data_IF_991009452481
#
_entry.id   IF_991009452481
#
_cell.length_a   1.000
_cell.length_b   1.000
_cell.length_c   1.000
_cell.angle_alpha   90.00
_cell.angle_beta   90.00
_cell.angle_gamma   90.00
#
_symmetry.space_group_name_H-M   'P 1'
#
loop_
_entity.id
_entity.type
_entity.pdbx_description
1 polymer ?
#
# COMPACT_ATOMS: atom_id res chain seq x y z
N UNK A 1 -39.91 -14.16 21.21
CA UNK A 1 -40.02 -15.15 19.76
C UNK A 1 -39.91 -14.24 19.23
N UNK A 2 -38.80 -14.59 18.11
CA UNK A 2 -38.35 -13.65 16.82
C UNK A 2 -37.85 -12.22 16.95
N UNK A 3 -36.52 -11.66 16.83
CA UNK A 3 -36.07 -10.83 15.89
C UNK A 3 -36.29 -10.11 14.22
N UNK A 4 -36.64 -9.03 14.04
CA UNK A 4 -36.29 -8.55 12.81
C UNK A 4 -35.82 -7.29 12.71
N UNK A 5 -34.50 -7.22 12.99
CA UNK A 5 -33.54 -5.79 12.46
C UNK A 5 -32.93 -6.08 10.61
N UNK A 6 -34.58 -5.46 9.79
CA UNK A 6 -34.01 -5.68 8.87
C UNK A 6 -32.72 -5.08 7.73
N UNK A 7 -31.52 -6.26 8.55
CA UNK A 7 -29.99 -5.48 7.91
C UNK A 7 -29.91 -4.79 6.55
N UNK A 8 -29.45 -3.61 6.22
CA UNK A 8 -29.10 -2.86 5.20
C UNK A 8 -27.96 -3.63 4.44
N UNK A 9 -27.82 -3.07 2.85
CA UNK A 9 -27.47 -3.57 1.83
C UNK A 9 -27.47 -4.50 1.33
N UNK A 10 -27.74 -4.74 0.37
CA UNK A 10 -28.30 -4.97 -1.28
C UNK A 10 -27.85 -4.40 -1.97
N UNK A 11 -26.75 -3.30 -2.17
CA UNK A 11 -26.28 -3.27 -3.80
C UNK A 11 -24.81 -2.73 -3.94
N UNK A 12 -24.04 -4.06 -3.63
CA UNK A 12 -22.44 -3.96 -4.37
C UNK A 12 -22.71 -5.24 -5.52
N UNK A 13 -23.03 -4.73 -6.33
CA UNK A 13 -23.08 -5.64 -8.10
C UNK A 13 -22.62 -4.61 -9.17
N UNK A 14 -21.59 -4.38 -9.75
CA UNK A 14 -21.33 -4.38 -10.83
C UNK A 14 -20.68 -2.83 -11.42
N UNK A 15 -19.50 -2.45 -11.08
CA UNK A 15 -18.81 -2.34 -12.45
C UNK A 15 -17.09 -1.92 -11.64
N UNK A 16 -16.42 -2.86 -12.55
CA UNK A 16 -15.14 -2.92 -12.69
C UNK A 16 -14.01 -2.48 -11.37
N UNK A 17 -14.55 -2.18 -10.22
CA UNK A 17 -13.02 -1.47 -9.21
C UNK A 17 -12.26 -3.09 -8.63
N UNK A 18 -11.55 -3.11 -8.52
CA UNK A 18 -10.20 -4.28 -7.53
C UNK A 18 -10.20 -2.93 -6.58
N UNK A 19 -10.38 -3.67 -5.10
CA UNK A 19 -9.88 -2.95 -4.32
C UNK A 19 -8.11 -2.78 -3.72
N UNK A 20 -7.54 -2.22 -3.34
CA UNK A 20 -5.99 -2.04 -3.28
C UNK A 20 -6.11 -3.01 -1.91
N UNK A 21 -4.44 -3.33 -2.09
CA UNK A 21 -3.91 -4.75 -1.28
C UNK A 21 -3.13 -3.49 -0.19
N UNK A 22 -3.05 -4.13 1.01
CA UNK A 22 -1.68 -3.65 1.62
C UNK A 22 -0.74 -3.93 1.90
N UNK A 23 0.03 -3.48 1.89
CA UNK A 23 1.59 -3.85 1.31
C UNK A 23 2.62 -2.53 1.75
N UNK A 24 3.80 -3.15 2.42
CA UNK A 24 5.00 -2.59 2.99
C UNK A 24 5.55 -1.32 1.35
N UNK A 25 5.82 -0.16 1.60
CA UNK A 25 6.12 0.26 0.01
C UNK A 25 7.55 0.48 0.45
N UNK A 26 8.64 0.29 -0.31
CA UNK A 26 9.86 0.45 -0.74
C UNK A 26 10.40 1.48 -1.66
N UNK A 27 11.10 2.58 -0.89
CA UNK A 27 11.67 3.21 -1.91
C UNK A 27 12.99 2.64 -1.52
N UNK A 28 13.41 2.97 -3.28
CA UNK A 28 15.26 2.68 -3.02
C UNK A 28 15.89 3.99 -3.56
N UNK A 29 16.54 4.62 -2.74
CA UNK A 29 17.39 5.69 -3.35
C UNK A 29 18.49 4.89 -3.17
N UNK A 30 20.08 5.92 -3.69
CA UNK A 30 20.64 5.66 -4.80
C UNK A 30 21.84 4.81 -3.35
N UNK A 31 22.23 5.11 -2.45
CA UNK A 31 22.61 4.82 -1.12
C UNK A 31 21.86 3.98 -0.22
N UNK A 32 20.45 3.96 -0.07
CA UNK A 32 19.80 3.29 0.56
C UNK A 32 18.73 2.93 0.55
N UNK A 33 18.05 1.92 1.15
CA UNK A 33 16.15 1.08 0.98
C UNK A 33 15.68 1.74 2.08
N UNK A 34 14.92 2.32 1.75
CA UNK A 34 13.41 2.38 2.91
C UNK A 34 12.52 1.59 2.89
N UNK A 35 11.75 1.29 3.86
CA UNK A 35 10.82 0.81 4.03
C UNK A 35 9.75 1.02 5.20
N UNK A 36 8.46 1.31 4.80
CA UNK A 36 7.12 1.53 5.18
C UNK A 36 6.98 0.68 6.75
N UNK A 37 7.09 2.00 7.75
CA UNK A 37 7.03 1.18 9.17
C UNK A 37 5.20 0.72 9.39
N UNK A 38 4.43 1.09 8.40
CA UNK A 38 3.14 1.08 8.14
C UNK A 38 2.76 0.07 6.87
N UNK A 39 1.77 -0.46 6.83
CA UNK A 39 1.55 -1.19 5.55
C UNK A 39 0.21 -0.19 4.51
N UNK A 40 0.93 0.46 3.38
CA UNK A 40 0.34 1.22 2.29
C UNK A 40 -0.51 0.68 1.48
N UNK A 41 -1.58 0.92 1.33
CA UNK A 41 -2.80 1.06 0.27
C UNK A 41 -2.45 0.73 -1.56
N UNK A 42 -2.12 0.07 -2.01
CA UNK A 42 -1.36 -0.30 -3.43
C UNK A 42 -2.38 -1.11 -4.29
N UNK A 43 -2.34 -1.00 -5.48
CA UNK A 43 -3.13 -1.68 -6.46
C UNK A 43 -2.71 -3.34 -6.81
N UNK A 44 -3.19 -4.14 -6.82
CA UNK A 44 -2.75 -5.81 -6.72
C UNK A 44 -1.91 -5.43 -8.40
N UNK A 45 -0.88 -6.38 -8.40
CA UNK A 45 0.16 -6.79 -9.95
C UNK A 45 -1.36 -6.77 -10.68
N UNK A 46 -0.95 -6.14 -12.15
CA UNK A 46 -1.68 -6.32 -13.17
C UNK A 46 -3.01 -5.08 -13.21
N UNK A 47 -3.07 -4.35 -12.24
CA UNK A 47 -3.75 -3.52 -12.12
C UNK A 47 -3.65 -1.99 -11.85
N UNK A 48 -4.12 -1.02 -12.11
CA UNK A 48 -3.19 0.32 -11.73
C UNK A 48 -4.76 1.55 -10.82
N UNK A 49 -4.25 2.27 -10.24
CA UNK A 49 -5.17 3.50 -9.44
C UNK A 49 -6.55 3.75 -10.63
N UNK A 50 -7.53 3.89 -10.06
CA UNK A 50 -8.45 4.40 -10.63
C UNK A 50 -8.19 6.20 -10.59
N UNK A 51 -7.99 6.83 -11.88
CA UNK A 51 -8.08 7.90 -11.80
C UNK A 51 -6.20 8.54 -12.13
N UNK A 52 -5.68 7.66 -12.32
CA UNK A 52 -4.03 7.54 -12.52
C UNK A 52 -3.73 8.93 -13.35
N UNK A 53 -4.46 8.61 -14.51
CA UNK A 53 -4.75 10.02 -15.48
C UNK A 53 -5.03 11.33 -15.46
N UNK A 54 -5.54 11.53 -14.61
CA UNK A 54 -5.61 12.93 -13.64
C UNK A 54 -4.88 13.35 -12.40
N UNK A 55 -3.49 13.31 -12.74
CA UNK A 55 -2.67 13.27 -11.44
C UNK A 55 -2.58 15.25 -11.24
N UNK A 56 -2.80 16.05 -12.36
CA UNK A 56 -2.34 17.36 -12.67
C UNK A 56 -3.29 18.44 -12.24
N UNK A 57 -4.54 18.20 -12.21
CA UNK A 57 -5.15 19.24 -11.77
C UNK A 57 -5.82 19.49 -10.39
N UNK A 58 -5.18 20.61 -9.93
CA UNK A 58 -5.19 21.24 -8.74
C UNK A 58 -6.78 21.26 -8.03
N UNK A 59 -6.98 20.17 -7.25
CA UNK A 59 -8.28 19.99 -7.26
C UNK A 59 -8.08 18.80 -5.58
N UNK A 60 -8.97 18.33 -5.10
CA UNK A 60 -8.86 17.02 -4.16
C UNK A 60 -9.24 15.46 -5.45
N UNK A 61 -7.85 15.11 -5.06
CA UNK A 61 -7.52 13.76 -5.87
C UNK A 61 -8.38 12.87 -5.43
N UNK A 62 -9.85 12.69 -5.94
CA UNK A 62 -11.45 12.21 -5.18
C UNK A 62 -10.70 10.66 -4.87
N UNK A 63 -10.06 10.26 -6.03
CA UNK A 63 -9.30 8.74 -6.33
C UNK A 63 -8.35 7.81 -5.20
N UNK A 64 -7.79 9.31 -4.66
CA UNK A 64 -6.63 9.24 -3.53
C UNK A 64 -7.35 9.50 -2.02
N UNK A 65 -6.16 8.72 -1.42
CA UNK A 65 -6.34 9.44 0.05
C UNK A 65 -4.86 10.05 0.34
N UNK A 66 -4.53 10.86 1.07
CA UNK A 66 -3.14 10.99 1.04
C UNK A 66 -2.67 10.64 2.91
N UNK A 67 -1.55 10.16 3.18
CA UNK A 67 -0.87 9.88 4.29
C UNK A 67 0.81 10.31 4.84
N UNK A 68 0.64 10.75 5.78
CA UNK A 68 2.01 10.86 6.06
C UNK A 68 2.83 9.45 6.81
N UNK A 69 3.68 8.25 6.37
CA UNK A 69 4.32 7.44 6.60
C UNK A 69 5.57 7.62 7.24
N UNK A 70 5.74 6.71 8.34
CA UNK A 70 7.28 6.49 8.50
C UNK A 70 7.79 5.42 7.88
N UNK A 71 9.13 5.66 7.59
CA UNK A 71 10.05 4.85 6.96
C UNK A 71 11.36 4.93 7.49
N UNK A 72 11.83 3.48 7.70
CA UNK A 72 13.35 2.79 8.02
C UNK A 72 14.34 2.70 6.90
N UNK A 73 14.64 3.93 6.61
CA UNK A 73 16.12 3.74 5.93
C UNK A 73 17.32 3.15 6.21
N UNK A 74 17.46 2.00 5.50
CA UNK A 74 19.01 1.49 5.77
C UNK A 74 20.10 1.14 4.40
N UNK A 75 21.74 1.18 4.90
CA UNK A 75 22.48 1.39 3.62
C UNK A 75 22.08 0.50 2.61
N UNK A 76 21.97 0.62 1.16
CA UNK A 76 22.39 -0.64 0.52
C UNK A 76 23.53 -1.98 0.84
N UNK A 77 24.25 -1.57 1.45
CA UNK A 77 25.27 -2.39 1.83
C UNK A 77 24.75 -3.00 2.89
N UNK A 78 24.39 -3.07 3.87
CA UNK A 78 23.67 -3.60 5.10
C UNK A 78 22.99 -5.22 4.33
N UNK A 79 23.23 -6.07 5.41
CA UNK A 79 23.06 -7.32 5.30
C UNK A 79 21.64 -7.40 4.99
N UNK A 80 20.79 -6.73 6.48
CA UNK A 80 19.75 -6.88 6.97
C UNK A 80 18.58 -6.05 5.80
N UNK A 81 19.03 -4.61 5.47
CA UNK A 81 18.43 -4.55 4.65
C UNK A 81 18.17 -5.23 3.24
N UNK A 82 18.95 -6.41 2.48
CA UNK A 82 19.16 -7.02 1.24
C UNK A 82 18.42 -7.95 2.09
N UNK A 83 18.22 -8.91 3.44
CA UNK A 83 17.57 -9.62 3.97
C UNK A 83 15.80 -9.32 3.60
N UNK A 84 15.51 -8.22 4.04
CA UNK A 84 14.21 -7.96 4.15
C UNK A 84 13.72 -7.55 2.72
N UNK A 85 14.71 -6.90 1.72
CA UNK A 85 14.31 -7.15 0.41
C UNK A 85 14.03 -7.84 0.12
N UNK A 86 14.57 -9.40 0.08
CA UNK A 86 14.36 -10.68 -0.24
C UNK A 86 13.01 -11.16 0.22
N UNK A 87 12.81 -10.94 1.62
CA UNK A 87 11.56 -11.41 2.17
C UNK A 87 10.22 -10.41 1.36
N UNK A 88 10.32 -9.37 1.31
CA UNK A 88 9.57 -8.63 0.63
C UNK A 88 9.04 -9.31 -0.85
N UNK A 89 10.22 -9.43 -1.60
CA UNK A 89 10.50 -10.29 -2.66
C UNK A 89 9.50 -11.51 -2.69
N UNK A 90 9.78 -12.16 -1.75
CA UNK A 90 9.12 -13.63 -1.78
C UNK A 90 7.72 -13.33 -1.23
N UNK A 91 7.10 -12.03 -0.07
CA UNK A 91 5.51 -11.78 -0.60
C UNK A 91 5.03 -11.62 -1.12
N UNK A 92 5.43 -10.80 -2.05
CA UNK A 92 4.58 -10.11 -3.20
C UNK A 92 4.17 -11.68 -4.03
N UNK A 93 5.19 -12.71 -4.45
CA UNK A 93 4.67 -13.63 -5.13
C UNK A 93 3.40 -14.61 -4.74
N UNK A 94 3.25 -14.54 -3.25
CA UNK A 94 2.02 -15.14 -2.51
C UNK A 94 1.22 -14.69 -2.92
N UNK A 95 0.27 -13.93 -3.72
CA UNK A 95 -0.77 -13.44 -4.69
C UNK A 95 -1.70 -13.35 -2.59
N UNK A 96 -1.28 -12.89 -1.24
CA UNK A 96 -2.27 -12.63 -0.18
C UNK A 96 -2.59 -11.28 -0.38
N UNK A 97 -3.49 -11.25 0.49
CA UNK A 97 -4.24 -9.67 0.71
C UNK A 97 -3.41 -8.48 1.16
N UNK A 98 -2.79 -8.88 2.26
CA UNK A 98 -1.35 -8.38 3.11
C UNK A 98 -0.01 -8.92 2.85
N UNK A 99 0.83 -8.13 2.50
CA UNK A 99 2.65 -8.39 1.72
C UNK A 99 3.01 -7.46 2.87
N UNK A 100 3.31 -7.23 3.75
CA UNK A 100 3.73 -6.56 5.10
C UNK A 100 4.91 -7.34 5.54
N UNK A 101 6.10 -6.34 5.65
CA UNK A 101 6.84 -6.92 5.92
C UNK A 101 6.99 -6.76 8.06
N UNK A 102 7.16 -7.78 8.69
CA UNK A 102 7.56 -7.05 9.87
C UNK A 102 8.72 -6.39 10.16
N UNK A 103 8.73 -5.21 11.07
CA UNK A 103 9.59 -4.14 11.57
C UNK A 103 9.53 -3.76 12.84
N UNK A 104 9.11 -4.30 13.66
CA UNK A 104 8.73 -3.92 15.08
C UNK A 104 10.16 -4.01 15.77
N UNK A 105 11.11 -4.65 15.31
CA UNK A 105 12.47 -4.37 15.80
C UNK A 105 12.98 -2.63 15.62
N UNK A 106 12.63 -2.38 14.62
CA UNK A 106 13.01 -1.12 14.41
C UNK A 106 12.37 0.21 15.07
N UNK A 107 12.69 0.73 16.13
CA UNK A 107 12.16 1.45 17.16
C UNK A 107 11.95 2.88 16.52
N UNK A 108 13.22 3.33 15.85
CA UNK A 108 13.72 5.14 15.03
C UNK A 108 12.86 4.54 13.45
N UNK A 109 12.49 5.66 12.94
CA UNK A 109 12.63 5.74 11.87
C UNK A 109 13.34 7.17 11.24
N UNK A 110 13.45 7.05 9.59
CA UNK A 110 14.72 7.77 9.38
C UNK A 110 13.90 9.12 8.63
N UNK A 111 13.21 9.20 7.29
CA UNK A 111 12.35 9.77 7.19
C UNK A 111 11.08 9.72 7.17
N UNK A 112 9.92 10.66 7.29
CA UNK A 112 8.60 10.42 7.16
C UNK A 112 8.06 11.29 6.01
N UNK A 113 7.55 10.63 5.01
CA UNK A 113 6.88 10.76 3.67
C UNK A 113 5.29 10.50 3.18
N UNK A 114 5.25 11.87 2.42
CA UNK A 114 3.64 11.82 1.91
C UNK A 114 3.59 10.67 1.15
N UNK A 115 2.64 9.98 1.24
CA UNK A 115 2.09 8.95 0.23
C UNK A 115 0.93 8.67 -0.38
N UNK A 116 0.38 8.87 -1.44
CA UNK A 116 -0.53 8.44 -1.99
C UNK A 116 -1.34 7.23 -2.22
N UNK A 117 -2.36 6.78 -1.49
CA UNK A 117 -2.95 5.84 -1.20
C UNK A 117 -3.97 5.68 -2.55
N UNK A 118 -4.71 4.84 -2.96
CA UNK A 118 -5.17 4.91 -4.15
C UNK A 118 -6.57 3.96 -3.23
N UNK A 119 -7.53 4.17 -3.70
CA UNK A 119 -9.01 4.57 -3.01
C UNK A 119 -9.42 2.74 -3.92
N UNK A 120 -9.48 2.58 -5.15
CA UNK A 120 -9.50 1.70 -6.18
C UNK A 120 -8.76 1.24 -7.06
N UNK A 121 -8.70 0.44 -7.72
CA UNK A 121 -7.66 -0.15 -8.62
C UNK A 121 -8.88 -0.28 -9.71
N UNK A 122 -7.96 -0.87 -11.36
CA UNK A 122 -9.02 -1.01 -12.55
C UNK A 122 -7.88 -1.61 -13.21
N UNK A 123 -8.48 -2.76 -13.96
CA UNK A 123 -7.54 -3.26 -15.42
C UNK A 123 -7.28 -2.38 -16.34
N UNK A 124 -6.36 -2.25 -17.00
CA UNK A 124 -6.67 -1.64 -18.13
C UNK A 124 -6.93 -2.56 -18.78
#
# INVERSE_FOLDING_TARGET
MATTTKSENRNLKRRGGLLPILRTKIMEMENEICFSKQPIKQCPMGTYPTGWEFEEEKGENKHFTTKNIPFICMPRSDSEARNLLNQYRQLIGNNQQQQQLELNNYKQHSIVEKVLEPKECRRL
#
